data_IF_256837032972
#
_entry.id   IF_256837032972
#
_cell.length_a   1.000
_cell.length_b   1.000
_cell.length_c   1.000
_cell.angle_alpha   90.00
_cell.angle_beta   90.00
_cell.angle_gamma   90.00
#
_symmetry.space_group_name_H-M   'P 1'
#
loop_
_entity.id
_entity.type
_entity.pdbx_description
1 polymer ?
#
# COMPACT_ATOMS: atom_id res chain seq x y z
N UNK A 1 -0.68 -5.00 -49.37
CA UNK A 1 -0.16 -6.10 -48.43
C UNK A 1 -0.25 -5.23 -46.82
N UNK A 2 -0.63 -6.24 -46.10
CA UNK A 2 -0.71 -7.72 -45.91
C UNK A 2 -2.32 -7.93 -44.66
N UNK A 3 -2.36 -8.98 -44.84
CA UNK A 3 -3.59 -9.39 -43.60
C UNK A 3 -3.17 -9.79 -42.52
N UNK A 4 -4.59 -10.03 -41.85
CA UNK A 4 -4.45 -10.10 -40.26
C UNK A 4 -4.75 -12.01 -40.34
N UNK A 5 -3.83 -12.39 -39.86
CA UNK A 5 -3.91 -13.96 -39.55
C UNK A 5 -5.14 -14.73 -38.70
N UNK A 6 -5.87 -14.83 -39.49
CA UNK A 6 -6.95 -15.70 -39.23
C UNK A 6 -6.14 -16.76 -38.61
N UNK A 7 -6.11 -17.08 -37.65
CA UNK A 7 -6.16 -19.21 -36.73
C UNK A 7 -7.38 -19.67 -36.36
N UNK A 8 -7.62 -20.14 -37.18
CA UNK A 8 -8.55 -21.83 -36.88
C UNK A 8 -8.85 -21.92 -35.40
N UNK A 9 -10.06 -21.57 -35.17
CA UNK A 9 -10.60 -22.87 -33.90
C UNK A 9 -11.03 -24.21 -35.00
N UNK A 10 -9.95 -25.16 -34.88
CA UNK A 10 -10.11 -26.75 -34.43
C UNK A 10 -8.68 -27.28 -35.15
N UNK A 11 -8.32 -27.52 -33.48
CA UNK A 11 -7.88 -28.52 -33.26
C UNK A 11 -7.46 -28.53 -31.73
N UNK A 12 -7.94 -28.80 -30.72
CA UNK A 12 -8.12 -29.25 -29.29
C UNK A 12 -9.28 -30.33 -29.23
N UNK A 13 -9.75 -31.01 -30.20
CA UNK A 13 -10.15 -32.80 -29.36
C UNK A 13 -9.46 -33.41 -29.37
N UNK A 14 -8.78 -33.64 -28.07
CA UNK A 14 -7.47 -34.67 -27.81
C UNK A 14 -7.80 -34.75 -26.03
N UNK A 15 -8.45 -35.93 -25.61
CA UNK A 15 -8.17 -36.70 -24.29
C UNK A 15 -7.89 -36.16 -23.36
N UNK A 16 -8.91 -35.61 -22.87
CA UNK A 16 -9.08 -34.99 -21.23
C UNK A 16 -9.09 -36.15 -20.53
N UNK A 17 -8.79 -36.86 -19.28
CA UNK A 17 -8.36 -37.68 -18.31
C UNK A 17 -9.31 -37.48 -17.44
N UNK A 18 -10.78 -38.22 -17.84
CA UNK A 18 -12.28 -38.25 -16.99
C UNK A 18 -11.50 -38.05 -15.29
N UNK A 19 -11.83 -37.38 -14.79
CA UNK A 19 -12.95 -36.97 -13.81
C UNK A 19 -12.50 -35.66 -13.18
N UNK A 20 -13.59 -34.74 -13.41
CA UNK A 20 -13.26 -33.50 -12.73
C UNK A 20 -15.12 -33.23 -12.88
N UNK A 21 -15.01 -33.37 -11.21
CA UNK A 21 -16.75 -33.91 -11.10
C UNK A 21 -17.43 -32.10 -12.06
N UNK A 22 -18.49 -33.13 -12.57
CA UNK A 22 -19.44 -31.96 -13.22
C UNK A 22 -20.77 -30.77 -12.72
N UNK A 23 -19.93 -30.08 -12.46
CA UNK A 23 -21.13 -28.88 -11.86
C UNK A 23 -20.17 -27.05 -11.80
N UNK A 24 -19.73 -27.08 -12.60
CA UNK A 24 -19.46 -25.25 -12.76
C UNK A 24 -20.54 -24.79 -13.78
N UNK A 25 -21.49 -24.58 -12.41
CA UNK A 25 -22.54 -23.33 -13.01
C UNK A 25 -21.74 -22.24 -11.63
N UNK A 26 -20.95 -21.30 -12.37
CA UNK A 26 -20.10 -20.69 -11.73
C UNK A 26 -19.22 -19.62 -12.33
N UNK A 27 -19.35 -18.41 -12.01
CA UNK A 27 -18.39 -17.33 -12.94
C UNK A 27 -17.33 -16.88 -12.09
N UNK A 28 -16.35 -18.16 -12.63
CA UNK A 28 -14.39 -18.67 -12.61
C UNK A 28 -14.40 -17.96 -13.57
N UNK A 29 -12.88 -17.46 -13.42
CA UNK A 29 -11.77 -17.40 -14.66
C UNK A 29 -10.52 -17.90 -13.96
N UNK A 30 -10.29 -18.69 -15.10
CA UNK A 30 -9.18 -19.49 -14.90
C UNK A 30 -7.67 -18.71 -15.51
N UNK A 31 -6.81 -18.57 -15.47
CA UNK A 31 -5.92 -17.81 -15.54
C UNK A 31 -4.44 -18.45 -15.64
N UNK A 32 -3.70 -19.18 -16.65
CA UNK A 32 -1.98 -19.92 -16.73
C UNK A 32 -1.08 -18.68 -16.94
N UNK A 33 -0.33 -18.89 -15.98
CA UNK A 33 1.20 -18.35 -15.13
C UNK A 33 2.18 -19.42 -15.08
N UNK A 34 2.91 -19.54 -16.37
CA UNK A 34 4.01 -20.64 -15.88
C UNK A 34 3.26 -22.12 -15.39
N UNK A 35 3.78 -23.01 -14.58
CA UNK A 35 3.35 -23.85 -13.92
C UNK A 35 2.18 -24.33 -13.14
N UNK A 36 1.84 -22.89 -13.10
CA UNK A 36 0.79 -22.42 -12.08
C UNK A 36 -1.15 -22.07 -13.10
N UNK A 37 -2.09 -22.14 -12.51
CA UNK A 37 -3.28 -22.11 -12.82
C UNK A 37 -3.82 -21.29 -11.61
N UNK A 38 -4.28 -19.80 -12.21
CA UNK A 38 -4.82 -19.25 -11.08
C UNK A 38 -6.24 -19.07 -11.48
N UNK A 39 -7.05 -19.18 -10.64
CA UNK A 39 -8.59 -19.23 -10.84
C UNK A 39 -9.39 -18.27 -9.96
N UNK A 40 -9.91 -17.66 -10.49
CA UNK A 40 -10.78 -16.31 -9.85
C UNK A 40 -12.04 -16.46 -9.50
N UNK A 41 -12.75 -16.87 -7.87
CA UNK A 41 -14.20 -16.92 -8.03
C UNK A 41 -15.09 -15.78 -7.96
N UNK A 42 -15.91 -15.73 -8.80
CA UNK A 42 -16.93 -14.31 -8.05
C UNK A 42 -18.14 -14.48 -7.45
N UNK A 43 -18.06 -16.10 -6.77
CA UNK A 43 -19.36 -16.56 -6.09
C UNK A 43 -19.79 -15.49 -4.45
N UNK A 44 -20.90 -15.06 -4.50
CA UNK A 44 -21.38 -14.33 -3.18
C UNK A 44 -22.07 -15.40 -2.62
N UNK A 45 -21.50 -15.80 -1.31
CA UNK A 45 -22.00 -16.66 -0.54
C UNK A 45 -22.33 -16.02 0.92
N UNK A 46 -23.54 -16.38 1.61
CA UNK A 46 -24.70 -15.75 2.29
C UNK A 46 -23.62 -15.00 3.57
N UNK A 47 -22.49 -15.21 3.90
CA UNK A 47 -21.70 -14.79 5.04
C UNK A 47 -20.36 -13.56 4.21
N UNK A 48 -21.06 -12.68 3.65
CA UNK A 48 -19.55 -11.59 3.63
C UNK A 48 -18.96 -11.58 2.65
N UNK A 49 -19.19 -11.59 1.04
CA UNK A 49 -19.02 -11.85 -0.16
C UNK A 49 -17.65 -11.49 -0.68
N UNK A 50 -16.59 -11.88 -0.56
CA UNK A 50 -15.40 -11.49 -1.30
C UNK A 50 -15.10 -12.39 -2.17
N UNK A 51 -14.18 -11.78 -3.02
CA UNK A 51 -13.42 -12.83 -4.24
C UNK A 51 -12.33 -13.86 -3.88
N UNK A 52 -12.89 -14.46 -4.30
CA UNK A 52 -11.77 -16.15 -4.20
C UNK A 52 -10.66 -16.60 -4.84
N UNK A 53 -9.42 -16.83 -4.29
CA UNK A 53 -7.92 -17.41 -5.16
C UNK A 53 -8.13 -18.33 -5.18
N UNK A 54 -7.83 -19.82 -6.18
CA UNK A 54 -7.61 -20.50 -5.91
C UNK A 54 -6.13 -20.90 -6.93
N UNK A 55 -5.08 -21.48 -6.48
CA UNK A 55 -4.24 -21.90 -7.65
C UNK A 55 -4.23 -23.33 -7.66
N UNK A 56 -4.14 -24.12 -8.88
CA UNK A 56 -3.59 -25.10 -8.91
C UNK A 56 -2.40 -25.32 -9.73
N UNK A 57 -1.24 -25.86 -8.98
CA UNK A 57 0.20 -26.50 -9.23
C UNK A 57 0.15 -27.05 -10.34
N UNK A 58 0.84 -27.33 -11.51
CA UNK A 58 0.84 -28.20 -12.80
C UNK A 58 1.89 -29.19 -12.26
N UNK A 59 2.51 -28.70 -11.94
CA UNK A 59 3.93 -29.84 -11.65
C UNK A 59 3.66 -30.79 -10.40
N UNK A 60 2.73 -30.37 -9.63
CA UNK A 60 2.55 -31.00 -8.13
C UNK A 60 1.44 -31.97 -8.33
N UNK A 61 0.64 -31.51 -9.66
CA UNK A 61 -0.97 -31.55 -9.42
C UNK A 61 -1.85 -31.72 -8.08
N UNK A 62 -1.59 -30.29 -7.09
CA UNK A 62 -2.35 -29.84 -6.13
C UNK A 62 -2.78 -28.89 -5.98
N UNK A 63 -3.99 -28.60 -5.65
CA UNK A 63 -4.88 -27.21 -5.30
C UNK A 63 -4.17 -26.61 -3.93
N UNK A 64 -3.83 -25.29 -4.19
CA UNK A 64 -3.23 -24.24 -2.66
C UNK A 64 -4.65 -23.62 -2.95
N UNK A 65 -4.69 -22.67 -1.62
CA UNK A 65 -5.32 -21.35 -1.40
C UNK A 65 -4.30 -21.08 -1.05
N UNK A 66 -3.85 -19.66 -1.59
CA UNK A 66 -2.91 -18.79 -1.20
C UNK A 66 -3.50 -17.46 -0.07
N UNK A 67 -2.47 -16.84 0.49
CA UNK A 67 -2.71 -15.86 1.37
C UNK A 67 -3.15 -14.57 0.94
N UNK A 68 -3.86 -14.07 0.66
CA UNK A 68 -4.55 -12.40 -0.24
C UNK A 68 -4.58 -11.56 0.74
N UNK A 69 -3.44 -10.41 0.05
CA UNK A 69 -3.28 -9.23 0.60
C UNK A 69 -3.65 -8.18 -0.39
N UNK A 70 -4.26 -7.28 0.39
CA UNK A 70 -4.77 -6.18 -0.71
C UNK A 70 -6.24 -5.76 -0.89
N UNK A 71 -6.68 -4.67 -1.16
CA UNK A 71 -8.19 -4.23 -1.29
C UNK A 71 -8.82 -5.33 -1.99
N UNK A 72 -9.72 -5.92 -2.18
CA UNK A 72 -9.94 -7.33 -2.93
C UNK A 72 -11.46 -6.24 -3.50
N UNK A 73 -11.55 -6.53 -4.78
CA UNK A 73 -12.65 -6.42 -5.69
C UNK A 73 -13.65 -6.93 -4.83
N UNK A 74 -15.06 -6.11 -4.97
CA UNK A 74 -16.00 -6.26 -4.74
C UNK A 74 -16.67 -7.56 -6.11
N UNK A 75 -17.15 -8.35 -5.15
CA UNK A 75 -17.90 -9.53 -6.26
C UNK A 75 -18.80 -8.77 -7.55
N UNK A 76 -18.30 -9.87 -8.57
CA UNK A 76 -19.24 -9.63 -9.40
C UNK A 76 -19.51 -10.70 -10.34
N UNK A 77 -21.09 -11.03 -10.89
CA UNK A 77 -21.11 -11.90 -11.82
C UNK A 77 -20.98 -12.15 -13.49
N UNK A 78 -19.99 -10.39 -13.79
CA UNK A 78 -19.22 -10.54 -14.86
C UNK A 78 -17.81 -10.00 -14.66
N UNK A 79 -16.83 -10.72 -15.03
CA UNK A 79 -15.32 -10.57 -15.36
C UNK A 79 -14.69 -11.18 -16.29
N UNK A 80 -13.74 -9.98 -16.96
CA UNK A 80 -13.01 -10.80 -17.65
C UNK A 80 -11.13 -10.58 -17.19
N UNK A 81 -10.85 -11.44 -17.53
CA UNK A 81 -9.09 -11.67 -16.72
C UNK A 81 -8.37 -12.16 -17.56
N UNK A 82 -6.94 -11.40 -17.80
CA UNK A 82 -6.37 -11.36 -19.25
C UNK A 82 -4.65 -11.38 -18.55
N UNK A 83 -4.22 -12.19 -18.53
CA UNK A 83 -2.41 -12.06 -18.62
C UNK A 83 -1.69 -10.91 -19.09
N UNK A 84 -1.05 -10.02 -18.54
CA UNK A 84 -0.81 -8.63 -18.94
C UNK A 84 1.38 -9.62 -19.07
N UNK A 85 1.71 -9.98 -18.28
CA UNK A 85 2.77 -10.34 -18.44
C UNK A 85 3.32 -11.38 -16.99
N UNK A 86 4.24 -12.02 -16.82
CA UNK A 86 4.80 -13.31 -15.56
C UNK A 86 4.31 -12.86 -14.95
N UNK A 87 4.27 -11.65 -14.47
CA UNK A 87 4.14 -11.54 -12.77
C UNK A 87 2.27 -10.31 -12.34
N UNK A 88 1.70 -10.52 -13.46
CA UNK A 88 0.46 -9.45 -13.27
C UNK A 88 -0.72 -10.28 -14.37
N UNK A 89 -2.05 -10.12 -13.80
CA UNK A 89 -3.12 -10.72 -14.26
C UNK A 89 -3.96 -9.48 -14.09
N UNK A 90 -4.50 -8.42 -15.46
CA UNK A 90 -5.64 -7.63 -15.53
C UNK A 90 -6.81 -8.51 -15.11
N UNK A 91 -7.63 -7.43 -14.39
CA UNK A 91 -9.11 -8.11 -13.86
C UNK A 91 -10.10 -7.11 -13.93
N UNK A 92 -10.68 -7.07 -15.59
CA UNK A 92 -12.27 -6.10 -15.80
C UNK A 92 -13.01 -6.49 -15.32
N UNK A 93 -13.73 -5.78 -14.24
CA UNK A 93 -15.02 -5.87 -13.71
C UNK A 93 -16.26 -5.72 -14.84
N UNK A 94 -17.41 -6.47 -15.43
CA UNK A 94 -18.11 -5.69 -16.61
C UNK A 94 -19.40 -5.20 -15.73
N UNK A 95 -19.92 -4.22 -16.34
CA UNK A 95 -20.87 -2.97 -15.82
C UNK A 95 -21.11 -2.07 -14.54
N UNK A 96 -19.83 -1.17 -14.54
CA UNK A 96 -19.53 -0.63 -13.81
C UNK A 96 -19.21 0.41 -14.74
N UNK A 97 -20.06 1.38 -14.73
CA UNK A 97 -19.56 2.94 -15.35
C UNK A 97 -18.23 3.76 -14.50
N UNK A 98 -17.69 3.37 -13.93
CA UNK A 98 -16.81 4.14 -12.75
C UNK A 98 -15.34 3.26 -12.83
N UNK A 99 -14.30 4.18 -12.47
CA UNK A 99 -12.76 3.57 -11.96
C UNK A 99 -12.69 2.44 -11.39
N UNK A 100 -13.72 1.81 -10.74
CA UNK A 100 -13.46 0.53 -10.00
C UNK A 100 -13.35 -0.76 -10.84
N UNK A 101 -13.61 -0.48 -12.17
CA UNK A 101 -13.21 -1.40 -13.06
C UNK A 101 -11.95 -2.50 -13.00
N UNK A 102 -11.09 -1.72 -12.74
CA UNK A 102 -9.75 -2.23 -13.35
C UNK A 102 -9.45 -2.56 -12.19
N UNK A 103 -8.28 -3.79 -12.32
CA UNK A 103 -7.86 -4.71 -10.89
C UNK A 103 -6.83 -5.32 -11.60
N UNK A 104 -5.72 -5.57 -10.72
CA UNK A 104 -4.59 -6.54 -10.77
C UNK A 104 -4.58 -7.12 -9.61
N UNK A 105 -4.43 -8.94 -10.49
CA UNK A 105 -3.88 -9.50 -9.14
C UNK A 105 -2.27 -10.01 -9.51
N UNK A 106 -1.68 -9.61 -8.25
CA UNK A 106 -0.13 -9.78 -8.63
C UNK A 106 0.34 -10.94 -8.12
N UNK A 107 0.92 -12.01 -8.85
CA UNK A 107 1.49 -13.11 -8.65
C UNK A 107 2.60 -13.68 -8.67
N UNK A 108 3.58 -12.64 -9.06
CA UNK A 108 4.70 -12.87 -8.93
C UNK A 108 5.98 -11.24 -8.47
N UNK A 109 5.14 -10.39 -8.93
CA UNK A 109 5.73 -9.25 -8.37
C UNK A 109 6.77 -9.21 -7.15
N UNK A 110 7.91 -8.05 -6.89
CA UNK A 110 8.86 -8.28 -6.40
C UNK A 110 8.09 -7.99 -4.79
N UNK A 111 7.00 -7.56 -4.73
CA UNK A 111 6.34 -7.26 -3.00
C UNK A 111 5.71 -8.86 -3.33
N UNK A 112 5.09 -9.79 -3.88
CA UNK A 112 4.21 -10.72 -3.77
C UNK A 112 5.71 -11.29 -3.42
N UNK A 113 6.68 -11.62 -4.09
CA UNK A 113 7.99 -12.79 -4.04
C UNK A 113 8.47 -12.38 -2.47
N UNK A 114 8.63 -11.04 -1.98
CA UNK A 114 9.01 -10.70 -0.70
C UNK A 114 7.95 -11.16 0.31
N UNK A 115 6.98 -10.90 0.46
CA UNK A 115 5.66 -11.49 0.95
C UNK A 115 5.84 -13.13 0.82
N UNK A 116 5.61 -13.98 0.15
CA UNK A 116 5.85 -15.21 0.03
C UNK A 116 6.88 -15.66 0.76
N UNK A 117 8.54 -14.87 0.99
CA UNK A 117 9.24 -15.39 2.00
C UNK A 117 9.55 -14.99 3.08
N UNK A 118 8.92 -14.11 3.76
CA UNK A 118 8.27 -13.75 4.79
C UNK A 118 7.54 -14.91 5.61
N UNK A 119 6.41 -15.17 4.95
CA UNK A 119 5.76 -15.91 5.24
C UNK A 119 4.89 -17.31 5.13
N UNK A 120 6.29 -17.65 4.51
CA UNK A 120 6.64 -19.11 4.20
C UNK A 120 5.19 -19.86 3.33
N UNK A 121 4.38 -19.13 2.85
CA UNK A 121 3.31 -19.38 2.17
C UNK A 121 3.29 -19.10 1.07
N UNK A 122 2.39 -19.54 -0.09
CA UNK A 122 2.06 -18.96 -1.37
C UNK A 122 0.94 -17.85 -1.10
N UNK A 123 1.61 -16.67 -1.74
CA UNK A 123 0.82 -15.64 -1.84
C UNK A 123 0.12 -14.72 -2.84
N UNK A 124 -0.52 -14.11 -3.13
CA UNK A 124 -1.40 -13.14 -4.41
C UNK A 124 -1.48 -12.11 -3.63
N UNK A 125 -1.37 -10.79 -4.50
CA UNK A 125 -1.94 -9.34 -4.05
C UNK A 125 -2.94 -8.70 -4.89
N UNK A 126 -3.75 -8.65 -4.49
CA UNK A 126 -4.97 -7.69 -4.96
C UNK A 126 -4.47 -5.70 -5.52
N UNK A 127 -4.12 -5.17 -6.17
CA UNK A 127 -4.10 -3.94 -6.44
C UNK A 127 -5.11 -3.61 -7.28
N UNK A 128 -5.85 -2.06 -7.02
CA UNK A 128 -6.89 -1.50 -8.08
C UNK A 128 -5.96 -0.85 -9.14
N UNK A 129 -6.58 -0.99 -10.20
CA UNK A 129 -5.88 -0.19 -11.08
C UNK A 129 -6.37 1.35 -11.56
N UNK A 130 -5.49 2.09 -11.57
CA UNK A 130 -5.68 3.64 -11.55
C UNK A 130 -5.76 3.84 -13.04
N UNK A 131 -6.46 5.16 -13.13
CA UNK A 131 -6.23 5.21 -14.50
C UNK A 131 -5.24 6.62 -14.69
N UNK A 132 -4.53 6.66 -15.45
CA UNK A 132 -2.95 7.89 -15.13
C UNK A 132 -1.65 6.80 -14.90
N UNK A 133 -0.79 7.95 -14.96
CA UNK A 133 0.81 7.83 -14.40
C UNK A 133 0.42 7.73 -12.99
N UNK A 134 0.21 6.39 -12.25
CA UNK A 134 0.84 7.51 -10.96
C UNK A 134 1.70 7.56 -10.56
N UNK A 135 1.95 9.07 -9.88
CA UNK A 135 3.56 9.62 -9.73
C UNK A 135 4.13 8.99 -8.34
N UNK A 136 5.35 8.88 -8.50
CA UNK A 136 5.96 8.31 -7.43
C UNK A 136 5.87 8.91 -5.93
N UNK A 137 5.19 8.41 -5.18
CA UNK A 137 4.99 9.26 -3.86
C UNK A 137 6.35 10.08 -3.37
N UNK A 138 5.98 11.35 -2.49
CA UNK A 138 7.35 12.66 -1.98
C UNK A 138 7.16 11.81 -0.50
N UNK A 139 8.12 11.12 0.17
CA UNK A 139 8.48 11.19 1.61
C UNK A 139 9.11 12.21 2.21
N UNK A 140 8.78 13.08 2.80
CA UNK A 140 9.07 14.34 3.79
C UNK A 140 9.39 13.92 5.13
N UNK A 141 10.93 14.08 5.37
CA UNK A 141 11.10 13.95 6.85
C UNK A 141 11.74 14.92 7.24
N UNK A 142 12.63 14.51 8.72
CA UNK A 142 13.15 15.64 9.52
C UNK A 142 12.83 15.76 10.78
N UNK A 143 13.22 16.28 11.69
CA UNK A 143 13.40 16.68 12.70
C UNK A 143 11.76 17.32 13.14
N UNK A 144 11.46 16.98 14.81
CA UNK A 144 10.03 17.65 14.80
C UNK A 144 10.36 19.06 15.05
N UNK A 145 9.20 19.98 14.38
CA UNK A 145 9.60 21.21 14.70
C UNK A 145 10.46 22.11 13.68
N UNK A 146 10.78 20.98 12.70
CA UNK A 146 12.09 21.97 11.40
C UNK A 146 10.86 22.66 10.77
N UNK A 147 9.88 22.27 10.45
CA UNK A 147 9.04 22.76 9.43
C UNK A 147 8.34 22.49 8.38
N UNK A 148 8.49 21.26 8.36
CA UNK A 148 7.67 19.87 7.55
C UNK A 148 6.16 20.54 7.06
N UNK A 149 5.17 20.32 8.30
CA UNK A 149 3.93 20.44 8.07
C UNK A 149 3.70 22.35 7.61
N UNK A 150 4.49 23.18 7.42
CA UNK A 150 4.47 24.24 6.92
C UNK A 150 4.92 24.41 5.37
N UNK A 151 5.63 23.44 5.30
CA UNK A 151 5.82 22.84 3.72
C UNK A 151 5.00 22.90 2.78
N UNK A 152 4.73 21.33 3.58
CA UNK A 152 3.44 20.55 3.31
C UNK A 152 2.38 21.77 2.87
N UNK A 153 1.72 22.14 4.07
CA UNK A 153 0.54 22.98 3.85
C UNK A 153 0.70 24.41 2.78
N UNK A 154 2.18 24.82 2.69
CA UNK A 154 2.36 25.32 0.72
C UNK A 154 2.12 24.86 0.27
N UNK A 155 2.48 23.98 0.03
CA UNK A 155 2.23 22.95 -1.13
C UNK A 155 1.11 22.43 -1.99
N UNK A 156 0.30 22.01 -0.77
CA UNK A 156 -0.62 21.92 -1.11
C UNK A 156 -2.15 22.91 -1.50
N UNK A 157 -1.50 24.35 -0.70
CA UNK A 157 -2.24 25.44 -1.18
C UNK A 157 -1.77 25.76 -2.64
N UNK A 158 -0.68 25.39 -2.84
CA UNK A 158 -0.32 26.24 -4.28
C UNK A 158 -0.62 25.58 -5.52
N UNK A 159 -0.23 23.95 -5.31
CA UNK A 159 -0.95 23.04 -6.06
C UNK A 159 -1.44 21.91 -5.91
N UNK A 160 -2.62 22.28 -5.51
CA UNK A 160 -3.67 21.25 -5.01
C UNK A 160 -4.04 20.60 -6.07
N UNK A 161 -4.12 20.65 -7.33
CA UNK A 161 -4.34 20.15 -8.24
C UNK A 161 -3.60 18.76 -8.29
N UNK A 162 -1.86 18.87 -8.04
CA UNK A 162 -0.93 18.55 -8.36
C UNK A 162 -0.76 17.21 -6.68
N UNK A 163 -0.84 17.79 -6.01
CA UNK A 163 -0.44 17.27 -4.65
C UNK A 163 -1.57 16.63 -3.66
N UNK A 164 -1.60 15.68 -3.34
CA UNK A 164 -2.45 15.60 -2.16
C UNK A 164 -1.66 14.84 -0.57
N UNK A 165 -2.22 15.14 0.67
CA UNK A 165 -1.51 14.27 1.76
C UNK A 165 -2.20 13.08 2.16
N UNK A 166 -1.66 12.47 2.30
CA UNK A 166 -1.87 11.09 3.09
C UNK A 166 -1.91 10.89 4.94
N UNK A 167 -3.11 11.10 5.21
CA UNK A 167 -3.17 11.43 6.98
C UNK A 167 -2.98 10.26 7.50
N UNK A 168 -1.38 10.34 7.96
CA UNK A 168 -1.17 8.65 8.66
C UNK A 168 -1.96 8.71 10.04
N UNK A 169 -2.07 7.89 10.75
CA UNK A 169 -2.39 6.82 11.64
C UNK A 169 -1.24 7.05 13.17
N UNK A 170 -1.76 7.01 13.88
CA UNK A 170 -1.03 7.13 15.47
C UNK A 170 -1.87 6.96 16.77
N UNK A 171 -1.77 5.81 17.48
CA UNK A 171 -2.09 5.57 18.86
C UNK A 171 -1.53 6.40 19.91
N UNK A 172 -1.02 7.67 19.67
CA UNK A 172 -0.86 8.60 20.73
C UNK A 172 -2.20 9.60 20.62
N UNK A 173 -2.70 9.24 21.85
CA UNK A 173 -4.00 10.62 22.06
C UNK A 173 -3.59 11.78 21.21
N UNK A 174 -4.72 13.13 20.75
CA UNK A 174 -4.48 13.74 20.14
C UNK A 174 -4.47 14.78 21.06
N UNK A 175 -3.16 16.01 20.80
CA UNK A 175 -2.97 17.03 21.59
C UNK A 175 -4.33 18.20 20.96
N UNK A 176 -4.85 19.41 21.90
CA UNK A 176 -5.29 20.06 21.93
C UNK A 176 -5.99 20.92 20.63
N UNK A 177 -5.26 20.92 19.97
CA UNK A 177 -5.44 21.89 18.41
C UNK A 177 -5.28 20.94 17.45
N UNK A 178 -5.41 19.15 17.46
CA UNK A 178 -5.01 18.13 16.33
C UNK A 178 -6.72 17.63 16.50
N UNK A 179 -7.14 17.17 15.16
CA UNK A 179 -8.02 16.60 14.69
C UNK A 179 -7.57 15.87 13.95
N UNK A 180 -8.80 14.40 14.72
CA UNK A 180 -8.92 13.10 13.83
C UNK A 180 -9.35 13.05 12.65
N UNK A 181 -8.35 12.65 11.38
CA UNK A 181 -8.93 12.99 9.78
C UNK A 181 -8.17 14.12 9.10
N UNK A 182 -7.59 14.78 10.35
CA UNK A 182 -6.64 16.16 9.34
C UNK A 182 -5.46 15.66 9.89
N UNK A 183 -5.18 15.62 11.26
CA UNK A 183 -3.82 15.63 11.35
C UNK A 183 -3.18 14.09 11.59
N UNK A 184 -3.83 13.04 12.38
CA UNK A 184 -3.82 11.87 12.22
C UNK A 184 -4.91 11.29 12.08
N UNK A 185 -5.09 10.11 11.63
CA UNK A 185 -6.04 8.45 12.55
C UNK A 185 -5.78 8.60 13.65
N UNK A 186 -6.25 8.69 14.59
CA UNK A 186 -5.67 8.28 16.48
C UNK A 186 -7.06 7.40 16.12
N UNK A 187 -5.71 6.15 16.53
CA UNK A 187 -6.58 4.99 16.68
C UNK A 187 -5.92 4.18 17.56
N UNK A 188 -6.24 2.97 18.24
CA UNK A 188 -6.11 2.08 19.53
C UNK A 188 -5.11 1.45 19.37
N UNK A 189 -4.28 1.03 20.04
CA UNK A 189 -2.69 0.13 19.34
C UNK A 189 -3.24 -1.31 19.24
N UNK A 190 -4.48 -1.55 20.39
CA UNK A 190 -4.40 -3.10 19.40
C UNK A 190 -4.95 -2.93 17.87
N UNK A 191 -5.68 -2.48 17.69
CA UNK A 191 -6.40 -2.13 16.46
C UNK A 191 -5.37 -2.38 15.48
N UNK A 192 -4.38 -1.14 15.47
CA UNK A 192 -3.08 -0.72 14.53
C UNK A 192 -2.10 -2.08 14.39
N UNK A 193 -2.28 -2.57 15.49
CA UNK A 193 -1.04 -3.72 15.82
C UNK A 193 -1.85 -4.69 14.94
N UNK A 194 -3.12 -5.35 14.64
CA UNK A 194 -3.96 -6.23 14.04
C UNK A 194 -3.57 -5.52 13.01
N UNK A 195 -3.85 -4.86 11.91
CA UNK A 195 -3.46 -3.95 11.14
C UNK A 195 -2.26 -4.16 10.19
N UNK A 196 -1.50 -3.99 11.22
CA UNK A 196 0.43 -3.70 11.07
C UNK A 196 0.32 -5.54 10.25
N UNK A 197 -0.40 -6.46 11.15
CA UNK A 197 -0.25 -7.76 10.60
C UNK A 197 -1.05 -8.13 9.76
N UNK A 198 -2.07 -7.52 9.23
CA UNK A 198 -2.42 -8.16 7.91
C UNK A 198 -2.31 -7.50 6.74
N UNK A 199 -1.09 -6.25 6.86
CA UNK A 199 -0.57 -6.27 6.14
C UNK A 199 -1.10 -4.69 5.22
N UNK A 200 -2.01 -4.27 6.44
CA UNK A 200 -2.57 -2.86 5.99
C UNK A 200 -1.75 -1.37 5.72
N UNK A 201 -0.31 -1.69 6.22
CA UNK A 201 0.54 -0.21 6.63
C UNK A 201 1.66 -0.85 5.57
N UNK A 202 2.15 0.30 5.04
CA UNK A 202 2.69 0.38 3.78
C UNK A 202 4.34 0.92 4.76
N UNK A 203 4.32 1.66 5.79
CA UNK A 203 5.64 1.65 6.75
C UNK A 203 4.54 1.90 8.11
N UNK A 204 4.94 1.93 9.20
CA UNK A 204 5.36 2.00 10.66
C UNK A 204 6.25 2.21 11.56
N UNK A 205 5.98 3.15 12.36
CA UNK A 205 7.48 2.94 13.32
C UNK A 205 6.91 3.17 15.30
N UNK A 206 7.90 2.80 15.76
CA UNK A 206 7.26 3.07 17.01
C UNK A 206 8.15 4.47 17.64
N UNK A 207 7.28 5.48 18.06
CA UNK A 207 7.88 6.69 18.29
C UNK A 207 7.39 6.84 19.55
N UNK A 208 8.38 7.16 20.79
CA UNK A 208 8.33 7.35 22.51
C UNK A 208 6.95 6.77 22.78
N UNK A 209 6.91 5.40 22.53
CA UNK A 209 6.28 4.67 23.34
C UNK A 209 4.63 4.31 22.55
N UNK A 210 4.70 5.18 21.46
CA UNK A 210 3.39 5.08 20.46
C UNK A 210 3.67 4.60 19.25
N UNK A 211 2.87 3.87 18.51
CA UNK A 211 2.98 3.27 17.00
C UNK A 211 2.08 4.76 16.05
N UNK A 212 3.54 4.88 14.93
CA UNK A 212 2.67 5.61 14.03
C UNK A 212 3.13 4.50 12.41
N UNK A 213 1.81 5.55 11.37
CA UNK A 213 2.06 4.56 10.41
C UNK A 213 1.52 5.13 9.34
N UNK A 214 1.84 5.11 8.04
CA UNK A 214 0.94 5.18 6.44
C UNK A 214 0.12 3.95 6.04
N UNK A 215 -1.35 4.25 6.05
CA UNK A 215 -2.02 2.75 5.83
C UNK A 215 -2.09 2.72 4.26
N UNK A 216 -2.23 1.74 3.88
CA UNK A 216 -1.68 1.77 1.84
C UNK A 216 -3.03 2.36 1.60
N UNK A 217 -4.24 2.08 1.92
CA UNK A 217 -5.50 3.03 1.62
C UNK A 217 -4.99 4.21 1.95
N UNK A 218 -4.69 5.05 2.35
CA UNK A 218 -4.10 6.73 2.74
C UNK A 218 -3.58 6.91 1.27
N UNK A 219 -2.62 6.20 0.96
CA UNK A 219 -1.78 6.19 0.05
C UNK A 219 -2.33 5.70 -1.39
N UNK A 220 -3.28 5.48 -1.54
CA UNK A 220 -4.28 4.76 -2.36
C UNK A 220 -5.36 5.74 -2.84
N UNK A 221 -6.05 6.61 -1.97
CA UNK A 221 -7.05 7.41 -1.92
C UNK A 221 -6.56 8.87 -2.73
N UNK A 222 -5.04 9.60 -2.56
CA UNK A 222 -4.70 9.93 -2.68
C UNK A 222 -4.28 10.04 -4.50
N UNK A 223 -3.81 8.60 -4.74
CA UNK A 223 -3.22 8.02 -6.50
C UNK A 223 -4.70 8.42 -6.91
N UNK A 224 -5.73 7.32 -6.30
CA UNK A 224 -6.95 7.61 -7.24
C UNK A 224 -7.93 8.74 -7.43
N UNK A 225 -6.93 9.72 -7.01
CA UNK A 225 -7.34 11.55 -7.29
C UNK A 225 -6.32 11.88 -8.58
N UNK A 226 -5.54 11.35 -8.75
CA UNK A 226 -4.99 11.58 -9.75
C UNK A 226 -3.09 12.54 -9.38
N UNK A 227 -3.55 12.32 -7.75
CA UNK A 227 -2.40 13.57 -7.29
C UNK A 227 -0.77 12.83 -6.90
N UNK A 228 -0.15 13.87 -6.87
CA UNK A 228 1.05 13.08 -6.57
C UNK A 228 1.19 13.22 -4.49
N UNK A 229 0.95 11.47 -3.87
CA UNK A 229 0.97 11.43 -2.81
C UNK A 229 2.54 12.13 -1.78
N UNK A 230 2.02 12.67 -0.80
CA UNK A 230 3.35 13.19 0.09
C UNK A 230 2.84 12.49 1.47
N UNK A 231 3.77 11.89 1.89
CA UNK A 231 4.46 11.59 3.10
C UNK A 231 5.00 12.31 4.42
N UNK A 232 4.18 12.73 5.41
CA UNK A 232 5.06 13.05 6.24
C UNK A 232 5.41 11.68 7.18
N UNK A 233 6.41 11.46 7.37
CA UNK A 233 7.34 10.33 7.76
C UNK A 233 8.17 10.90 8.86
N UNK A 234 8.85 10.29 9.87
CA UNK A 234 9.74 10.06 10.32
C UNK A 234 11.25 9.26 9.95
N UNK A 235 11.99 10.07 10.21
CA UNK A 235 13.35 9.54 9.62
C UNK A 235 13.36 7.84 9.76
N UNK A 236 13.05 7.24 10.90
CA UNK A 236 12.52 5.34 11.19
C UNK A 236 12.07 4.89 9.76
N UNK A 237 10.74 5.54 10.15
CA UNK A 237 9.93 5.40 8.69
C UNK A 237 10.26 5.67 7.23
N UNK A 238 11.28 6.82 7.31
CA UNK A 238 11.62 6.88 5.87
C UNK A 238 12.78 5.86 5.63
N UNK A 239 13.04 5.42 6.73
CA UNK A 239 14.23 4.55 6.46
C UNK A 239 13.56 2.99 5.86
N UNK A 240 12.63 2.31 7.05
CA UNK A 240 11.80 1.57 6.84
C UNK A 240 11.20 1.79 4.99
N UNK A 241 10.59 2.56 4.84
CA UNK A 241 9.99 3.09 3.16
C UNK A 241 11.18 2.79 1.81
N UNK A 242 12.57 3.19 2.16
CA UNK A 242 13.25 3.48 1.62
C UNK A 242 14.05 1.91 1.19
N UNK A 243 14.16 0.90 2.55
CA UNK A 243 14.54 -0.36 2.14
C UNK A 243 13.11 -1.64 1.71
N UNK A 244 12.25 -0.63 1.74
CA UNK A 244 10.77 -1.73 0.92
C UNK A 244 10.73 -1.83 -1.05
N UNK A 245 9.83 -1.72 -1.47
CA UNK A 245 9.83 -2.03 -2.84
C UNK A 245 9.44 -0.80 -3.47
N UNK A 246 8.96 -0.17 -2.27
CA UNK A 246 8.16 1.07 -2.90
C UNK A 246 8.96 2.14 -3.86
N UNK A 247 8.73 2.61 -5.16
CA UNK A 247 9.78 3.94 -5.23
C UNK A 247 9.40 4.78 -4.74
N UNK A 248 10.18 6.05 -4.22
CA UNK A 248 9.74 7.29 -3.66
C UNK A 248 10.95 8.31 -4.02
N UNK A 249 10.34 9.45 -3.88
CA UNK A 249 11.43 10.71 -3.81
C UNK A 249 11.40 10.91 -2.55
N UNK A 250 12.53 10.82 -1.89
CA UNK A 250 13.05 11.54 -0.27
C UNK A 250 13.77 12.76 -0.31
N UNK A 251 12.82 13.23 0.53
CA UNK A 251 13.36 14.91 1.07
C UNK A 251 13.69 14.76 2.49
N UNK A 252 14.95 15.18 2.57
CA UNK A 252 14.79 15.40 4.36
C UNK A 252 15.05 17.11 4.44
N UNK A 253 14.13 17.30 5.55
CA UNK A 253 14.36 18.79 5.78
C UNK A 253 15.44 19.10 6.93
N UNK A 254 16.55 19.71 7.04
CA UNK A 254 17.25 19.61 7.94
C UNK A 254 17.39 21.05 8.28
N UNK A 255 17.32 21.37 9.75
CA UNK A 255 17.40 22.89 10.37
C UNK A 255 18.67 23.40 10.10
N UNK A 256 18.68 24.72 10.09
CA UNK A 256 19.87 25.52 9.71
C UNK A 256 21.18 24.74 11.08
N UNK A 257 20.52 24.87 12.27
CA UNK A 257 21.35 24.34 13.49
C UNK A 257 20.60 23.98 14.40
N UNK A 258 21.41 23.34 15.23
CA UNK A 258 20.87 22.03 16.30
C UNK A 258 19.86 23.09 17.45
N UNK A 259 20.85 24.77 17.71
CA UNK A 259 20.34 25.82 18.56
C UNK A 259 18.63 26.15 17.99
N UNK A 260 18.79 26.76 16.42
CA UNK A 260 17.63 26.83 16.16
C UNK A 260 16.57 25.96 16.41
N UNK A 261 16.81 24.33 16.19
CA UNK A 261 15.85 22.80 16.10
C UNK A 261 15.58 23.69 17.62
N UNK A 262 16.42 23.20 18.71
CA UNK A 262 15.89 23.52 20.39
C UNK A 262 15.03 25.08 20.93
N UNK A 263 15.33 26.06 19.80
CA UNK A 263 14.63 26.75 20.17
C UNK A 263 12.84 26.82 19.77
N UNK A 264 12.87 26.32 18.52
CA UNK A 264 11.34 25.93 18.24
C UNK A 264 10.78 25.02 18.83
N UNK A 265 11.28 23.47 18.98
CA UNK A 265 11.15 22.87 20.26
C UNK A 265 10.44 23.40 21.30
N UNK A 266 11.39 24.04 21.79
CA UNK A 266 10.89 24.95 23.63
C UNK A 266 9.74 25.39 23.61
N UNK A 267 9.42 26.70 22.37
CA UNK A 267 8.42 27.15 22.20
C UNK A 267 6.80 26.49 21.69
N UNK A 268 7.37 25.18 21.46
CA UNK A 268 6.12 24.43 20.96
C UNK A 268 6.00 23.41 22.91
N UNK A 269 6.69 23.26 22.95
CA UNK A 269 6.61 22.19 24.59
C UNK A 269 5.93 23.42 25.94
N UNK A 270 6.02 25.03 25.61
CA UNK A 270 5.86 25.97 26.35
C UNK A 270 4.09 25.69 26.77
N UNK A 271 3.36 25.41 25.88
CA UNK A 271 1.89 25.12 25.55
C UNK A 271 1.66 23.85 26.08
N UNK A 272 2.75 22.91 26.59
CA UNK A 272 2.14 21.49 26.92
C UNK A 272 2.62 20.81 28.02
N UNK A 273 1.54 20.71 29.72
CA UNK A 273 2.37 20.26 30.14
C UNK A 273 2.97 18.47 30.04
N UNK A 274 4.05 18.03 30.17
CA UNK A 274 5.07 17.26 29.73
C UNK A 274 5.93 16.74 30.07
N UNK A 275 6.20 15.81 30.86
CA UNK A 275 7.22 15.31 32.69
C UNK A 275 8.35 15.63 32.10
N UNK A 276 9.15 15.75 30.79
CA UNK A 276 10.46 16.48 30.44
C UNK A 276 10.69 16.79 29.77
N UNK A 277 10.68 18.09 29.13
CA UNK A 277 11.82 18.63 27.89
C UNK A 277 13.06 17.82 27.59
N UNK A 278 13.76 18.02 29.03
CA UNK A 278 14.91 17.43 28.99
C UNK A 278 15.65 16.74 28.44
N UNK A 279 14.49 15.71 28.38
CA UNK A 279 14.38 13.90 28.04
C UNK A 279 14.53 13.94 26.60
N UNK A 280 12.89 14.53 26.38
CA UNK A 280 12.53 14.43 24.28
C UNK A 280 14.02 15.27 23.65
N UNK A 281 14.54 16.10 24.58
CA UNK A 281 15.94 17.07 23.76
C UNK A 281 17.16 16.88 23.35
N UNK A 282 17.29 15.09 24.59
CA UNK A 282 18.51 14.51 24.74
C UNK A 282 18.30 13.27 23.48
N UNK A 283 16.77 13.14 23.34
CA UNK A 283 16.70 11.63 22.19
C UNK A 283 16.81 12.44 21.20
N UNK A 284 16.21 13.41 20.71
CA UNK A 284 16.32 14.74 19.54
C UNK A 284 17.50 15.00 18.77
N UNK A 285 18.09 15.30 20.16
CA UNK A 285 20.06 15.37 19.86
C UNK A 285 20.33 14.35 18.94
N UNK A 286 20.20 13.17 19.99
CA UNK A 286 21.11 11.67 19.47
C UNK A 286 20.61 11.09 17.83
N UNK A 287 19.35 11.08 18.26
CA UNK A 287 18.74 10.81 17.16
C UNK A 287 18.70 12.10 15.62
N UNK A 288 19.14 13.04 15.76
CA UNK A 288 19.04 13.68 14.78
C UNK A 288 20.71 14.35 13.95
N UNK A 289 21.48 14.51 15.67
CA UNK A 289 22.91 14.98 15.49
C UNK A 289 23.91 14.90 13.87
N UNK A 290 23.53 13.46 14.23
CA UNK A 290 24.19 12.64 12.88
C UNK A 290 23.84 12.91 11.75
N UNK A 291 22.71 14.23 11.11
CA UNK A 291 22.47 14.43 10.08
C UNK A 291 22.86 15.71 9.63
N UNK A 292 23.59 16.56 11.22
CA UNK A 292 24.07 17.85 11.05
C UNK A 292 25.78 17.69 10.84
N UNK A 293 26.03 16.80 11.30
CA UNK A 293 27.99 16.97 10.97
C UNK A 293 27.84 16.06 9.47
N UNK A 294 26.74 15.59 8.79
CA UNK A 294 27.04 14.66 7.15
C UNK A 294 26.95 15.93 6.51
N UNK A 295 27.48 17.58 6.51
CA UNK A 295 27.29 18.86 5.95
C UNK A 295 27.75 18.48 4.52
N UNK A 296 26.57 18.82 3.29
CA UNK A 296 26.49 19.24 1.92
C UNK A 296 27.25 17.78 1.28
#
# INVERSE_FOLDING_TARGET
MGEAPAFFADSLMGDFPKKVDSKSKGNERAIVVGSKIYVIDGVDHELGSTIGIRIFDKSSGEWRIPIVLGAKPKPSKDYSAVLLNDDRVLVVRGNSGSSECFWFLEVGTPFVRQHEKTLGNEVVAWSKGVLGNVEKPIVISGPSGVGKGTLISKLMKEFPSMFGFSVSHTTRAPRAKEQNGIHYHFTDRNVMEREIKDGKFLEFASVHGNLYGTSVEAVEVVADAGKRCILDIDVQGARSVRASALEAIFIFISPPSFEELEKRLRARWANQEIQSFSSYMLFSYKKYHPYFEQGN
#
